data_IF_915300867105
#
_entry.id   IF_915300867105
#
_cell.length_a   1.000
_cell.length_b   1.000
_cell.length_c   1.000
_cell.angle_alpha   90.00
_cell.angle_beta   90.00
_cell.angle_gamma   90.00
#
_symmetry.space_group_name_H-M   'P 1'
#
loop_
_entity.id
_entity.type
_entity.pdbx_description
1 polymer ?
#
# COMPACT_ATOMS: atom_id res chain seq x y z
N UNK A 1 6.82 2.82 -22.43
CA UNK A 1 6.44 2.67 -20.84
C UNK A 1 7.21 1.40 -20.30
N UNK A 2 7.97 1.36 -19.22
CA UNK A 2 8.52 0.51 -18.34
C UNK A 2 7.79 -0.31 -17.94
N UNK A 3 8.07 -1.49 -17.93
CA UNK A 3 7.43 -2.92 -16.90
C UNK A 3 8.75 -3.29 -16.31
N UNK A 4 8.30 -3.54 -15.25
CA UNK A 4 9.34 -4.10 -14.39
C UNK A 4 9.38 -5.73 -14.47
N UNK A 5 10.49 -6.40 -14.35
CA UNK A 5 10.95 -8.18 -14.51
C UNK A 5 9.93 -8.59 -13.09
N UNK A 6 9.84 -7.97 -11.87
CA UNK A 6 9.57 -8.49 -10.81
C UNK A 6 9.14 -7.18 -9.92
N UNK A 7 8.54 -7.44 -8.42
CA UNK A 7 8.59 -6.44 -7.78
C UNK A 7 9.69 -6.54 -6.18
N UNK A 8 10.59 -6.78 -6.56
CA UNK A 8 11.94 -6.80 -6.19
C UNK A 8 12.70 -5.23 -6.02
N UNK A 9 12.92 -5.17 -4.36
CA UNK A 9 13.60 -3.59 -4.17
C UNK A 9 14.58 -2.86 -5.29
N UNK A 10 15.55 -3.72 -6.09
CA UNK A 10 16.01 -2.92 -7.03
C UNK A 10 15.42 -2.56 -8.69
N UNK A 11 14.12 -3.03 -8.38
CA UNK A 11 13.18 -2.67 -9.66
C UNK A 11 12.36 -1.82 -8.99
N UNK A 12 12.09 -1.34 -7.80
CA UNK A 12 11.61 0.03 -7.54
C UNK A 12 12.52 0.84 -7.02
N UNK A 13 13.74 0.51 -6.97
CA UNK A 13 14.83 1.43 -6.56
C UNK A 13 15.02 2.21 -8.12
N UNK A 14 15.22 1.80 -8.99
CA UNK A 14 14.84 2.42 -10.31
C UNK A 14 14.21 2.93 -10.95
N UNK A 15 12.78 2.64 -10.69
CA UNK A 15 11.52 3.35 -10.85
C UNK A 15 11.77 4.72 -9.88
N UNK A 16 11.44 4.64 -8.96
CA UNK A 16 11.53 6.05 -7.77
C UNK A 16 12.83 6.59 -8.19
N UNK A 17 14.04 6.20 -8.31
CA UNK A 17 14.99 7.31 -8.75
C UNK A 17 14.83 8.24 -10.03
N UNK A 18 14.14 7.76 -11.02
CA UNK A 18 13.73 8.08 -12.51
C UNK A 18 12.55 9.25 -12.06
N UNK A 19 11.42 8.47 -11.10
CA UNK A 19 10.72 9.80 -10.70
C UNK A 19 11.33 11.04 -9.92
N UNK A 20 12.21 10.32 -9.35
CA UNK A 20 13.38 11.84 -8.58
C UNK A 20 13.96 12.73 -9.72
N UNK A 21 14.26 11.88 -11.01
CA UNK A 21 15.09 12.86 -12.07
C UNK A 21 14.50 13.62 -12.52
N UNK A 22 12.76 13.61 -13.03
CA UNK A 22 12.11 14.05 -13.45
C UNK A 22 11.95 15.24 -12.45
N UNK A 23 12.14 15.43 -11.85
CA UNK A 23 11.84 16.69 -10.50
C UNK A 23 11.14 16.30 -9.13
N UNK A 24 10.30 15.08 -9.02
CA UNK A 24 9.89 14.53 -7.93
C UNK A 24 10.15 15.09 -7.02
N UNK A 25 9.81 15.94 -6.27
CA UNK A 25 10.16 16.36 -4.55
C UNK A 25 9.06 15.98 -3.19
N UNK A 26 9.78 16.22 -2.60
CA UNK A 26 8.85 16.34 -1.29
C UNK A 26 7.42 15.46 -0.92
N UNK A 27 7.58 14.22 -1.55
CA UNK A 27 6.83 12.96 -1.43
C UNK A 27 6.61 13.08 0.31
N UNK A 28 5.39 12.98 0.45
CA UNK A 28 4.94 12.60 2.37
C UNK A 28 4.89 11.22 2.49
N UNK A 29 3.75 10.66 1.46
CA UNK A 29 3.38 9.53 1.78
C UNK A 29 3.06 9.11 0.00
N UNK A 30 3.83 7.53 -0.16
CA UNK A 30 3.16 6.66 -0.90
C UNK A 30 2.64 5.63 -0.46
N UNK A 31 1.29 5.28 -1.74
CA UNK A 31 0.41 4.76 -1.62
C UNK A 31 0.44 3.15 -2.44
N UNK A 32 0.53 2.20 -2.18
CA UNK A 32 0.75 0.92 -3.02
C UNK A 32 0.09 -0.29 -2.56
N UNK A 33 -0.45 -1.64 -3.31
CA UNK A 33 -0.48 -2.44 -2.42
C UNK A 33 0.83 -3.11 -1.68
N UNK A 34 0.42 -4.09 -0.84
CA UNK A 34 2.25 -4.35 0.25
C UNK A 34 3.10 -5.62 -0.73
N UNK A 35 4.03 -5.08 -1.51
CA UNK A 35 4.91 -5.78 -2.23
C UNK A 35 5.81 -4.97 -0.97
N UNK A 36 7.02 -5.97 -0.63
CA UNK A 36 8.07 -5.46 0.20
C UNK A 36 8.92 -4.69 -0.51
N UNK A 37 9.65 -4.69 -1.47
CA UNK A 37 10.35 -4.33 -2.55
C UNK A 37 10.08 -2.70 -2.38
N UNK A 38 8.64 -2.74 -2.70
CA UNK A 38 8.76 -0.78 -2.68
C UNK A 38 8.66 -0.37 -0.96
N UNK A 39 8.31 -1.18 -0.50
CA UNK A 39 8.28 -0.59 1.30
C UNK A 39 9.60 0.04 1.40
N UNK A 40 10.58 -1.09 1.67
CA UNK A 40 11.76 -0.66 1.84
C UNK A 40 12.18 0.73 0.75
N UNK A 41 12.03 0.80 -0.27
CA UNK A 41 12.68 1.62 -1.58
C UNK A 41 12.19 3.20 -1.15
N UNK A 42 10.69 3.39 -0.82
CA UNK A 42 10.35 4.62 -0.60
C UNK A 42 10.55 4.63 0.56
N UNK A 43 11.47 4.63 1.69
CA UNK A 43 12.36 5.17 2.84
C UNK A 43 13.47 5.05 2.07
N UNK A 44 14.32 4.29 1.19
CA UNK A 44 15.71 4.92 0.88
C UNK A 44 15.82 6.06 -0.21
N UNK A 45 14.59 6.09 -0.89
CA UNK A 45 14.61 7.25 -2.07
C UNK A 45 13.71 8.36 -1.98
N UNK A 46 13.15 8.22 -1.46
CA UNK A 46 12.30 9.34 -1.34
C UNK A 46 11.80 10.03 0.54
N UNK A 47 12.23 9.53 0.97
CA UNK A 47 12.25 9.41 2.79
C UNK A 47 11.17 9.71 3.21
N UNK A 48 10.35 9.05 2.37
CA UNK A 48 8.74 8.98 2.46
C UNK A 48 7.89 7.89 3.36
N UNK A 49 6.47 8.44 3.92
CA UNK A 49 5.90 7.61 4.64
C UNK A 49 5.13 6.39 3.75
N UNK A 50 5.45 5.49 3.65
CA UNK A 50 4.74 3.74 2.70
C UNK A 50 3.41 3.59 3.61
N UNK A 51 2.20 3.81 3.12
CA UNK A 51 0.76 3.57 3.25
C UNK A 51 0.22 1.66 2.00
N UNK A 52 0.16 1.10 3.02
CA UNK A 52 -0.85 -0.10 2.31
C UNK A 52 -2.14 0.55 1.08
N UNK A 53 -2.20 0.37 0.58
CA UNK A 53 -3.96 1.06 -0.03
C UNK A 53 -5.09 0.33 0.40
N UNK A 54 -5.70 1.08 1.03
CA UNK A 54 -7.09 0.28 1.54
C UNK A 54 -8.07 -0.31 0.44
N UNK A 55 -8.01 0.11 -0.52
CA UNK A 55 -8.31 -0.33 -1.67
C UNK A 55 -7.92 -2.08 -2.31
N UNK A 56 -6.71 -2.16 -2.22
CA UNK A 56 -6.60 -3.21 -2.48
C UNK A 56 -6.62 -4.51 -1.65
N UNK A 57 -6.20 -3.41 -0.24
CA UNK A 57 -6.49 -4.71 0.70
C UNK A 57 -7.61 -5.20 0.74
N UNK A 58 -8.85 -4.21 0.82
CA UNK A 58 -10.03 -4.73 0.64
C UNK A 58 -10.28 -5.71 -0.23
N UNK A 59 -9.73 -5.62 -1.54
CA UNK A 59 -9.84 -6.55 -2.58
C UNK A 59 -9.20 -7.74 -2.15
N UNK A 60 -8.20 -7.86 -1.65
CA UNK A 60 -7.22 -9.09 -1.30
C UNK A 60 -7.79 -9.64 -0.06
N UNK A 61 -8.58 -9.27 0.45
CA UNK A 61 -9.64 -9.64 2.13
C UNK A 61 -10.24 -9.86 1.33
N UNK A 62 -11.23 -9.58 0.36
CA UNK A 62 -12.96 -10.10 -0.22
C UNK A 62 -12.65 -11.00 -1.45
N UNK A 63 -11.39 -11.42 -1.42
CA UNK A 63 -10.95 -12.56 -2.71
C UNK A 63 -10.91 -14.10 -1.88
N UNK A 64 -10.42 -14.01 -0.50
CA UNK A 64 -10.25 -14.76 0.31
C UNK A 64 -12.06 -14.97 1.00
N UNK A 65 -12.71 -14.50 1.52
CA UNK A 65 -13.97 -14.06 2.61
C UNK A 65 -15.10 -15.49 1.33
N UNK A 66 -15.21 -15.87 0.52
CA UNK A 66 -16.03 -16.08 -0.42
C UNK A 66 -17.81 -15.64 -0.52
N UNK A 67 -18.15 -16.15 -1.15
CA UNK A 67 -19.05 -15.39 -1.72
C UNK A 67 -20.42 -14.71 -0.42
N UNK A 68 -20.76 -15.88 0.74
CA UNK A 68 -21.45 -15.69 1.59
C UNK A 68 -20.92 -14.44 2.65
N UNK A 69 -19.51 -14.50 2.39
CA UNK A 69 -18.77 -13.85 3.94
C UNK A 69 -17.98 -12.57 3.21
N UNK A 70 -18.41 -11.86 2.32
CA UNK A 70 -17.77 -10.43 1.67
C UNK A 70 -19.10 -9.58 2.44
N UNK A 71 -19.92 -9.79 2.82
CA UNK A 71 -20.95 -8.66 3.15
C UNK A 71 -20.16 -8.30 4.67
N UNK A 72 -20.00 -9.09 5.39
CA UNK A 72 -19.60 -9.49 6.95
C UNK A 72 -18.03 -8.83 6.67
N UNK A 73 -17.26 -9.25 5.87
CA UNK A 73 -15.50 -9.09 6.41
C UNK A 73 -15.71 -7.47 5.64
N UNK A 74 -16.62 -7.10 4.81
CA UNK A 74 -16.72 -5.56 3.90
C UNK A 74 -16.68 -4.60 4.98
N UNK A 75 -17.45 -4.99 6.07
CA UNK A 75 -19.00 -4.23 7.14
C UNK A 75 -17.53 -4.07 8.15
N UNK A 76 -16.38 -4.88 8.79
CA UNK A 76 -15.73 -5.01 9.64
C UNK A 76 -14.42 -4.61 9.43
N UNK A 77 -14.23 -4.16 8.29
CA UNK A 77 -13.27 -3.77 7.67
C UNK A 77 -13.38 -2.49 7.41
N UNK A 78 -15.03 -1.75 6.88
CA UNK A 78 -15.05 -0.26 7.07
C UNK A 78 -15.06 0.10 8.71
N UNK A 79 -15.27 -0.83 9.38
CA UNK A 79 -15.54 -0.11 10.89
C UNK A 79 -14.13 0.38 11.64
N UNK A 80 -13.14 -0.56 10.95
CA UNK A 80 -11.49 -0.49 11.20
C UNK A 80 -10.97 0.84 10.38
N UNK A 81 -11.63 0.94 9.68
CA UNK A 81 -10.88 2.33 8.88
C UNK A 81 -11.96 3.64 9.62
N UNK A 82 -12.58 3.48 9.75
CA UNK A 82 -13.40 4.69 10.51
C UNK A 82 -12.73 5.26 11.83
N UNK A 83 -12.32 4.25 12.45
CA UNK A 83 -11.57 4.73 13.55
C UNK A 83 -10.40 6.23 13.37
N UNK A 84 -10.47 7.15 14.56
CA UNK A 84 -9.27 8.03 14.56
C UNK A 84 -7.89 7.45 15.19
N UNK A 85 -7.72 6.35 15.91
CA UNK A 85 -6.54 5.80 16.33
C UNK A 85 -6.39 4.42 15.67
N UNK A 86 -4.86 4.32 15.49
CA UNK A 86 -4.81 3.12 15.46
C UNK A 86 -5.05 2.05 16.49
N UNK A 87 -4.76 2.23 17.73
CA UNK A 87 -5.56 1.49 18.63
C UNK A 87 -6.99 0.94 18.96
N UNK A 88 -7.41 2.21 18.39
CA UNK A 88 -9.22 1.88 18.28
C UNK A 88 -9.57 0.68 16.86
N UNK A 89 -8.31 1.22 16.47
CA UNK A 89 -8.73 0.31 14.39
C UNK A 89 -8.20 -1.00 14.82
N UNK A 90 -7.67 -1.55 15.56
CA UNK A 90 -7.20 -2.83 16.46
C UNK A 90 -7.67 -3.90 16.97
N UNK A 91 -9.35 -3.05 17.54
CA UNK A 91 -10.55 -3.21 18.23
C UNK A 91 -11.33 -3.76 17.43
N UNK A 92 -11.30 -3.41 16.35
CA UNK A 92 -12.71 -3.84 15.63
C UNK A 92 -12.66 -4.92 14.93
#
# INVERSE_FOLDING_TARGET
MEIGTSEAEPIWTELLRKLARRGQRGVKLVVSDAHEGIKATVSKVLSATWQRCRVHFMRNALAHAGKSGRRVVSAFIATAFAQDTPEAASQQ
#
